data_IF_994152499662
#
_entry.id   IF_994152499662
#
_cell.length_a   1.000
_cell.length_b   1.000
_cell.length_c   1.000
_cell.angle_alpha   90.00
_cell.angle_beta   90.00
_cell.angle_gamma   90.00
#
_symmetry.space_group_name_H-M   'P 1'
#
loop_
_entity.id
_entity.type
_entity.pdbx_description
1 polymer ?
#
# COMPACT_ATOMS: atom_id res chain seq x y z
N UNK A 1 13.82 -11.08 1.42
CA UNK A 1 12.50 -10.60 0.27
C UNK A 1 11.43 -10.50 1.28
N UNK A 2 11.12 -9.53 1.98
CA UNK A 2 9.99 -9.16 2.73
C UNK A 2 8.89 -9.34 2.53
N UNK A 3 7.71 -9.57 1.36
CA UNK A 3 6.90 -10.60 0.28
C UNK A 3 7.26 -11.36 -0.39
N UNK A 4 6.75 -12.68 -0.04
CA UNK A 4 6.62 -13.86 -0.51
C UNK A 4 5.14 -14.72 -1.40
N UNK A 5 4.74 -13.42 -2.47
CA UNK A 5 3.63 -13.72 -3.15
C UNK A 5 3.60 -15.23 -3.75
N UNK A 6 2.28 -15.94 -3.56
CA UNK A 6 2.03 -17.16 -4.04
C UNK A 6 1.60 -16.84 -5.59
N UNK A 7 1.62 -15.68 -6.35
CA UNK A 7 0.91 -15.57 -7.29
C UNK A 7 1.60 -14.45 -8.59
N UNK A 8 1.79 -14.73 -9.96
CA UNK A 8 2.44 -13.57 -10.33
C UNK A 8 1.63 -12.50 -10.79
N UNK A 9 2.27 -10.88 -10.23
CA UNK A 9 1.06 -9.75 -11.13
C UNK A 9 0.68 -9.72 -9.55
N UNK A 10 1.24 -10.22 -8.74
CA UNK A 10 0.08 -9.93 -7.09
C UNK A 10 0.08 -8.13 -6.91
N UNK A 11 1.27 -7.55 -7.28
CA UNK A 11 1.28 -6.39 -6.83
C UNK A 11 0.19 -5.53 -7.67
N UNK A 12 0.28 -5.77 -9.20
CA UNK A 12 -0.47 -5.15 -10.23
C UNK A 12 -1.74 -5.12 -10.02
N UNK A 13 -2.03 -6.75 -10.24
CA UNK A 13 -3.42 -7.20 -8.95
C UNK A 13 -4.08 -6.29 -7.66
N UNK A 14 -3.24 -6.12 -7.04
CA UNK A 14 -3.50 -4.77 -5.80
C UNK A 14 -4.21 -3.29 -6.12
N UNK A 15 -2.58 -3.33 -6.83
CA UNK A 15 -3.03 -1.77 -7.61
C UNK A 15 -4.35 -1.49 -7.96
N UNK A 16 -4.60 -2.49 -9.42
CA UNK A 16 -5.90 -2.48 -10.08
C UNK A 16 -7.10 -2.73 -8.92
N UNK A 17 -6.73 -3.61 -8.04
CA UNK A 17 -8.37 -3.43 -6.94
C UNK A 17 -8.33 -2.54 -6.28
N UNK A 18 -7.57 -1.27 -5.79
CA UNK A 18 -7.47 0.07 -4.83
C UNK A 18 -8.03 0.70 -6.37
N UNK A 19 -7.97 1.09 -7.54
CA UNK A 19 -8.36 1.62 -8.26
C UNK A 19 -9.77 1.66 -8.56
N UNK A 20 -10.28 0.28 -8.70
CA UNK A 20 -11.25 0.44 -8.69
C UNK A 20 -12.48 0.63 -6.99
N UNK A 21 -12.01 -0.08 -6.02
CA UNK A 21 -11.76 0.34 -4.44
C UNK A 21 -12.62 2.03 -5.01
N UNK A 22 -11.90 2.47 -4.75
CA UNK A 22 -11.59 4.31 -5.12
C UNK A 22 -12.61 5.01 -5.49
N UNK A 23 -13.40 4.56 -7.14
CA UNK A 23 -15.07 4.73 -7.64
C UNK A 23 -16.02 4.44 -6.77
N UNK A 24 -15.83 3.81 -5.62
CA UNK A 24 -17.50 3.25 -5.45
C UNK A 24 -17.60 3.17 -3.27
N UNK A 25 -16.02 3.42 -2.78
CA UNK A 25 -15.89 3.20 -1.82
C UNK A 25 -15.60 4.79 -1.72
N UNK A 26 -16.51 5.50 -0.67
CA UNK A 26 -15.74 6.69 -0.10
C UNK A 26 -14.61 7.23 0.50
N UNK A 27 -14.16 6.41 1.26
CA UNK A 27 -12.78 6.25 2.24
C UNK A 27 -11.89 5.10 1.67
N UNK A 28 -11.08 5.33 1.02
CA UNK A 28 -10.06 4.19 0.79
C UNK A 28 -8.32 4.51 1.52
N UNK A 29 -8.04 3.59 2.45
CA UNK A 29 -6.40 4.02 2.90
C UNK A 29 -6.42 2.59 2.77
N UNK A 30 -4.72 3.07 2.33
CA UNK A 30 -3.66 1.90 2.56
C UNK A 30 -2.66 2.00 3.52
N UNK A 31 -1.92 1.12 3.95
CA UNK A 31 -0.56 1.39 4.77
C UNK A 31 0.49 0.58 4.76
N UNK A 32 1.47 1.17 4.89
CA UNK A 32 2.59 0.28 4.83
C UNK A 32 3.28 0.43 6.44
N UNK A 33 3.80 -0.63 6.69
CA UNK A 33 4.71 -0.89 7.88
C UNK A 33 6.50 -0.39 7.13
N UNK A 34 6.93 0.46 8.09
CA UNK A 34 8.14 1.17 7.85
C UNK A 34 9.18 -0.41 8.88
N UNK A 35 9.58 -0.78 7.57
CA UNK A 35 10.59 -1.53 7.93
C UNK A 35 12.32 -1.28 6.91
N UNK A 36 13.25 -2.02 7.16
CA UNK A 36 15.11 -1.78 6.90
C UNK A 36 14.45 -2.32 5.53
N UNK A 37 14.98 -1.05 4.17
CA UNK A 37 14.32 -1.48 2.79
C UNK A 37 13.07 -1.38 1.94
N UNK A 38 12.40 -0.79 2.72
CA UNK A 38 11.00 -0.18 2.81
C UNK A 38 11.63 1.20 1.93
N UNK A 39 11.17 1.39 0.74
CA UNK A 39 11.22 3.21 0.31
C UNK A 39 10.05 3.79 0.89
N UNK A 40 9.68 4.62 1.18
CA UNK A 40 8.08 4.81 1.94
C UNK A 40 8.06 6.19 1.10
N UNK A 41 9.15 6.93 -0.02
CA UNK A 41 8.90 8.07 -0.54
C UNK A 41 8.37 7.31 -1.90
N UNK A 42 8.49 6.14 -2.25
CA UNK A 42 7.50 5.35 -3.37
C UNK A 42 6.15 5.14 -3.34
N UNK A 43 6.26 4.80 -1.97
CA UNK A 43 4.70 3.94 -1.55
C UNK A 43 3.71 5.41 -1.60
N UNK A 44 4.73 6.87 -1.02
CA UNK A 44 3.25 8.29 -0.86
C UNK A 44 3.57 8.21 -2.50
N UNK A 45 4.49 8.32 -3.58
CA UNK A 45 3.94 8.16 -4.60
C UNK A 45 2.85 7.48 -5.51
N UNK A 46 3.01 6.26 -5.45
CA UNK A 46 1.69 5.43 -5.43
C UNK A 46 0.56 5.70 -5.22
N UNK A 47 0.41 5.86 -3.69
CA UNK A 47 -0.55 6.40 -3.28
C UNK A 47 -1.06 7.74 -3.81
N UNK A 48 -0.58 8.73 -4.15
CA UNK A 48 -1.31 10.00 -4.65
C UNK A 48 -0.99 9.33 -5.88
N UNK A 49 -0.26 8.57 -6.51
CA UNK A 49 -1.09 8.15 -8.11
C UNK A 49 -2.55 7.62 -7.88
N UNK A 50 -2.75 7.00 -6.71
CA UNK A 50 -4.13 6.29 -6.70
C UNK A 50 -5.42 7.11 -6.15
N UNK A 51 -4.39 8.13 -5.49
CA UNK A 51 -6.25 9.25 -4.84
C UNK A 51 -6.10 8.57 -3.57
N UNK A 52 -5.35 7.94 -3.05
CA UNK A 52 -6.17 7.30 -1.26
C UNK A 52 -4.82 7.73 -0.64
N UNK A 53 -5.32 7.49 0.57
CA UNK A 53 -4.85 8.04 1.97
C UNK A 53 -3.49 6.86 2.08
N UNK A 54 -1.95 7.35 2.24
CA UNK A 54 -1.33 6.60 2.80
C UNK A 54 -1.09 6.99 4.31
N UNK A 55 -1.20 5.44 4.95
CA UNK A 55 -0.67 5.88 6.53
C UNK A 55 0.76 4.97 6.65
N UNK A 56 1.60 5.49 7.48
CA UNK A 56 2.52 4.71 7.63
C UNK A 56 2.60 4.45 9.01
N UNK A 57 2.79 3.15 9.43
CA UNK A 57 2.89 2.30 10.73
C UNK A 57 4.51 2.18 10.81
N UNK A 58 5.22 2.24 11.87
CA UNK A 58 6.49 2.00 12.39
C UNK A 58 5.93 0.43 13.14
N UNK A 59 7.31 -0.62 12.95
CA UNK A 59 7.62 -1.96 13.13
C UNK A 59 7.90 -1.44 14.40
N UNK A 60 6.75 -2.34 15.35
CA UNK A 60 7.42 -2.60 17.07
C UNK A 60 6.29 -1.99 17.90
N UNK A 61 5.78 -0.53 17.45
CA UNK A 61 4.45 0.08 18.70
C UNK A 61 3.34 -1.32 18.83
N UNK A 62 3.55 -1.75 19.39
CA UNK A 62 2.03 -2.61 19.80
C UNK A 62 1.65 -1.81 21.15
N UNK A 63 1.00 -1.38 21.02
CA UNK A 63 -0.51 -0.25 21.98
C UNK A 63 -0.96 -1.64 22.96
#
# INVERSE_FOLDING_TARGET
KICKPAIKGEFQGVISFIREAVKVIPEVKVTVVKIPGINIEKCEKIAEDLGVELRVRDFDMVG
#
